data_IF_676706078704
#
_entry.id   IF_676706078704
#
_cell.length_a   1.000
_cell.length_b   1.000
_cell.length_c   1.000
_cell.angle_alpha   90.00
_cell.angle_beta   90.00
_cell.angle_gamma   90.00
#
_symmetry.space_group_name_H-M   'P 1'
#
loop_
_entity.id
_entity.type
_entity.pdbx_description
1 polymer ?
#
# COMPACT_ATOMS: atom_id res chain seq x y z
N UNK A 1 1.99 27.41 1.56
CA UNK A 1 1.25 27.97 3.73
C UNK A 1 2.45 27.50 4.12
N UNK A 2 2.45 28.41 5.57
CA UNK A 2 3.68 28.59 6.44
C UNK A 2 3.42 27.23 7.08
N UNK A 3 4.11 26.12 7.53
CA UNK A 3 4.42 25.67 8.62
C UNK A 3 4.06 26.00 10.18
N UNK A 4 3.54 25.12 11.22
CA UNK A 4 3.20 25.69 12.22
C UNK A 4 3.56 24.60 13.17
N UNK A 5 4.66 25.38 14.13
CA UNK A 5 4.88 24.21 15.23
C UNK A 5 4.37 24.16 16.51
N UNK A 6 4.01 23.13 16.98
CA UNK A 6 3.02 22.81 17.62
C UNK A 6 3.48 22.24 18.90
N UNK A 7 3.49 22.18 20.24
CA UNK A 7 4.12 21.03 21.41
C UNK A 7 3.84 19.56 20.73
N UNK A 8 4.75 18.43 21.38
CA UNK A 8 4.93 16.99 21.19
C UNK A 8 3.70 16.62 22.14
N UNK A 9 3.19 17.24 23.27
CA UNK A 9 2.18 16.87 24.26
C UNK A 9 0.67 16.65 23.53
N UNK A 10 0.76 17.91 22.59
CA UNK A 10 -0.61 18.55 22.24
C UNK A 10 -1.05 18.05 20.75
N UNK A 11 -0.19 17.01 20.73
CA UNK A 11 -0.53 16.83 19.03
C UNK A 11 -0.60 15.31 18.80
N UNK A 12 -1.80 15.09 17.95
CA UNK A 12 -2.29 13.77 16.95
C UNK A 12 -1.36 13.52 15.92
N UNK A 13 -0.16 13.31 16.25
CA UNK A 13 1.01 12.69 15.09
C UNK A 13 0.14 13.01 13.67
N UNK A 14 -0.48 12.40 13.05
CA UNK A 14 -1.15 13.00 11.61
C UNK A 14 -0.99 13.37 10.80
N UNK A 15 -0.62 14.74 11.47
CA UNK A 15 -0.72 15.89 10.57
C UNK A 15 0.76 16.41 11.20
N UNK A 16 1.44 15.95 11.06
CA UNK A 16 3.11 15.97 12.17
C UNK A 16 4.11 15.89 10.42
N UNK A 17 5.06 16.85 10.03
CA UNK A 17 5.67 16.43 8.89
C UNK A 17 7.18 15.82 9.88
N UNK A 18 7.67 16.40 11.27
CA UNK A 18 8.73 16.03 11.22
C UNK A 18 8.81 16.16 13.33
N UNK A 19 9.63 15.89 13.86
CA UNK A 19 9.65 15.67 15.21
C UNK A 19 10.57 16.68 15.56
N UNK A 20 10.74 17.60 16.05
CA UNK A 20 12.16 18.72 16.73
C UNK A 20 12.22 18.53 17.98
N UNK A 21 13.35 17.93 18.56
CA UNK A 21 13.71 17.91 19.57
C UNK A 21 14.83 18.51 20.19
N UNK A 22 15.05 18.97 21.18
CA UNK A 22 17.01 19.30 21.92
C UNK A 22 17.63 17.92 22.22
N UNK A 23 18.58 17.99 22.42
CA UNK A 23 19.47 16.69 22.99
C UNK A 23 18.80 16.28 24.50
N UNK A 24 18.25 17.15 25.13
CA UNK A 24 17.42 17.00 26.47
C UNK A 24 16.62 16.24 26.82
N UNK A 25 15.85 15.73 25.27
CA UNK A 25 14.46 15.17 25.47
C UNK A 25 14.62 13.46 24.82
N UNK A 26 15.95 13.43 24.76
CA UNK A 26 15.75 12.08 23.61
C UNK A 26 14.86 11.12 24.06
N UNK A 27 14.89 11.26 25.38
CA UNK A 27 13.66 9.63 25.42
C UNK A 27 12.61 9.71 24.59
N UNK A 28 11.94 11.05 24.32
CA UNK A 28 10.49 11.34 23.13
C UNK A 28 11.10 10.85 21.92
N UNK A 29 12.42 9.98 21.54
CA UNK A 29 12.67 8.91 20.07
C UNK A 29 11.63 7.77 20.51
N UNK A 30 11.71 7.10 22.09
CA UNK A 30 11.00 5.83 22.22
C UNK A 30 9.49 6.71 21.63
N UNK A 31 8.96 7.19 21.19
CA UNK A 31 7.47 7.11 21.46
C UNK A 31 6.96 6.12 20.45
N UNK A 32 6.31 5.27 20.56
CA UNK A 32 5.46 4.08 19.56
C UNK A 32 4.69 5.31 18.27
N UNK A 33 4.13 6.02 18.28
CA UNK A 33 3.48 6.56 17.30
C UNK A 33 4.39 7.11 16.41
N UNK A 34 5.08 8.21 17.22
CA UNK A 34 6.48 9.09 16.08
C UNK A 34 6.96 7.30 15.18
N UNK A 35 7.33 6.51 15.55
CA UNK A 35 7.75 5.13 15.17
C UNK A 35 6.88 4.87 13.93
N UNK A 36 5.42 4.46 14.45
CA UNK A 36 4.51 3.78 13.45
C UNK A 36 4.56 4.49 12.43
N UNK A 37 4.52 5.46 12.64
CA UNK A 37 4.43 6.36 11.14
C UNK A 37 5.39 7.21 10.41
N UNK A 38 6.29 6.55 10.57
CA UNK A 38 7.94 6.69 10.61
C UNK A 38 8.11 8.07 9.92
N UNK A 39 7.39 8.68 11.41
CA UNK A 39 7.94 10.28 11.55
C UNK A 39 9.37 10.71 12.04
N UNK A 40 10.17 11.87 10.67
CA UNK A 40 11.87 11.98 10.85
C UNK A 40 11.74 12.48 12.15
N UNK A 41 12.73 12.57 13.44
CA UNK A 41 13.47 12.75 14.19
C UNK A 41 14.52 13.54 14.17
N UNK A 42 14.34 15.13 14.37
CA UNK A 42 15.24 15.91 14.15
C UNK A 42 15.99 16.39 15.54
N UNK A 43 17.11 16.10 15.76
CA UNK A 43 17.99 16.53 16.89
C UNK A 43 18.44 17.66 16.92
N UNK A 44 18.41 18.61 17.81
CA UNK A 44 19.08 20.08 17.85
C UNK A 44 20.17 19.86 18.74
N UNK A 45 21.37 19.67 18.60
CA UNK A 45 22.04 19.42 19.15
C UNK A 45 22.82 20.92 19.99
N UNK A 46 22.63 20.98 21.21
CA UNK A 46 23.23 21.66 22.21
C UNK A 46 24.23 21.49 22.75
N UNK A 47 24.76 20.09 23.32
CA UNK A 47 26.28 19.87 23.84
C UNK A 47 26.84 18.63 22.95
N UNK A 48 27.97 19.03 22.39
CA UNK A 48 28.67 18.16 21.74
C UNK A 48 29.31 16.86 22.46
N UNK A 49 28.92 17.22 24.04
CA UNK A 49 29.61 15.87 25.10
C UNK A 49 28.72 14.99 24.77
N UNK A 50 27.34 15.12 24.71
CA UNK A 50 26.58 14.12 24.83
C UNK A 50 26.32 13.13 24.19
N UNK A 51 26.00 11.85 24.69
CA UNK A 51 26.14 10.58 23.76
C UNK A 51 24.85 10.16 23.24
N UNK A 52 24.69 10.66 21.60
CA UNK A 52 23.28 10.14 21.75
C UNK A 52 23.54 8.61 20.86
N UNK A 53 24.50 7.89 20.68
CA UNK A 53 24.78 6.88 19.87
C UNK A 53 23.50 5.65 20.33
N UNK A 54 22.90 5.59 21.51
CA UNK A 54 21.55 4.99 21.97
C UNK A 54 20.58 4.84 20.84
N UNK A 55 20.44 6.42 20.36
CA UNK A 55 19.28 6.51 19.29
C UNK A 55 19.82 6.50 17.98
N UNK A 56 20.84 7.42 17.93
CA UNK A 56 21.09 6.83 16.57
C UNK A 56 20.30 6.39 15.08
N UNK A 57 20.13 5.39 15.37
CA UNK A 57 19.09 4.42 14.24
C UNK A 57 17.63 5.16 14.57
N UNK A 58 17.22 5.80 15.28
CA UNK A 58 15.59 6.27 14.93
C UNK A 58 15.99 7.94 14.77
N UNK A 59 16.79 8.51 14.93
CA UNK A 59 17.37 9.58 14.06
C UNK A 59 17.40 10.19 12.76
N UNK A 60 16.43 10.89 12.28
CA UNK A 60 16.78 11.40 10.92
C UNK A 60 18.06 12.06 10.95
N UNK A 61 17.69 13.18 11.43
CA UNK A 61 19.10 14.37 11.01
C UNK A 61 19.49 14.65 12.18
N UNK A 62 20.74 15.54 12.84
CA UNK A 62 21.48 16.22 13.90
C UNK A 62 21.41 17.00 13.03
N UNK A 63 21.21 18.42 14.08
CA UNK A 63 21.86 19.56 13.69
C UNK A 63 22.52 20.74 15.16
N UNK A 64 23.63 21.10 14.65
CA UNK A 64 25.00 21.12 15.73
C UNK A 64 24.51 23.24 15.79
N UNK A 65 23.45 23.37 16.87
CA UNK A 65 22.99 24.49 16.51
C UNK A 65 24.26 25.44 16.72
N UNK A 66 25.15 25.07 17.45
CA UNK A 66 26.37 26.48 18.09
C UNK A 66 27.11 27.00 16.66
N UNK A 67 27.06 25.64 15.12
CA UNK A 67 27.81 25.75 14.50
C UNK A 67 26.87 26.28 13.30
N UNK A 68 26.06 26.04 12.98
CA UNK A 68 24.89 26.47 12.09
C UNK A 68 24.04 27.75 12.43
N UNK A 69 24.07 28.48 11.18
CA UNK A 69 23.01 29.88 10.99
C UNK A 69 21.47 29.29 11.55
N UNK A 70 20.91 29.98 11.67
CA UNK A 70 19.40 29.73 11.44
C UNK A 70 18.67 29.33 10.20
N UNK A 71 19.10 30.18 9.31
CA UNK A 71 18.68 29.68 7.86
C UNK A 71 18.90 28.57 7.54
N UNK A 72 20.26 28.15 7.74
CA UNK A 72 20.96 26.53 7.39
C UNK A 72 19.91 25.58 8.60
N UNK A 73 19.54 25.65 9.23
CA UNK A 73 18.94 24.56 10.29
C UNK A 73 17.80 24.82 9.86
N UNK A 74 16.88 25.77 9.26
CA UNK A 74 15.85 25.81 8.71
C UNK A 74 15.75 25.50 7.34
N UNK A 75 16.58 25.23 6.74
CA UNK A 75 16.93 24.82 5.31
C UNK A 75 16.94 23.34 5.48
N UNK A 76 17.84 22.82 6.61
CA UNK A 76 17.86 21.28 7.05
C UNK A 76 16.57 21.02 7.18
N UNK A 77 16.21 21.25 7.97
CA UNK A 77 14.79 20.97 8.75
C UNK A 77 13.41 20.82 7.44
N UNK A 78 13.71 22.06 6.72
CA UNK A 78 12.82 21.69 5.67
C UNK A 78 12.71 20.64 4.52
N UNK A 79 14.53 20.34 4.61
CA UNK A 79 14.59 19.21 3.39
C UNK A 79 13.79 18.13 3.87
N UNK A 80 14.41 17.85 5.25
CA UNK A 80 14.13 16.39 6.37
C UNK A 80 12.33 16.31 5.89
N UNK A 81 11.66 17.54 6.26
CA UNK A 81 10.01 17.08 6.25
C UNK A 81 9.73 16.90 4.59
N UNK A 82 10.41 17.51 3.73
CA UNK A 82 9.71 17.56 2.51
C UNK A 82 10.46 15.85 1.66
N UNK A 83 11.31 15.95 2.23
CA UNK A 83 11.76 14.34 1.98
C UNK A 83 10.50 13.22 2.39
N UNK A 84 10.01 13.36 3.95
CA UNK A 84 9.17 12.71 4.37
C UNK A 84 7.57 12.80 3.85
N UNK A 85 6.93 14.01 3.73
CA UNK A 85 6.18 14.18 2.83
C UNK A 85 6.24 13.94 1.21
N UNK A 86 7.01 13.48 0.72
CA UNK A 86 7.47 13.04 -0.36
C UNK A 86 7.23 11.55 -0.33
N UNK A 87 7.27 10.73 0.60
CA UNK A 87 7.68 9.69 0.92
C UNK A 87 6.37 8.85 1.05
N UNK A 88 5.27 9.79 2.01
CA UNK A 88 3.99 9.19 2.09
C UNK A 88 3.37 8.81 1.69
N UNK A 89 3.13 9.19 0.55
CA UNK A 89 2.30 8.46 -1.22
C UNK A 89 3.08 7.84 -1.60
N UNK A 90 2.88 6.21 -2.11
CA UNK A 90 2.74 5.42 -2.81
C UNK A 90 3.07 5.90 -3.77
N UNK A 91 3.92 4.97 -4.94
CA UNK A 91 4.80 5.78 -5.83
C UNK A 91 3.71 6.28 -6.79
N UNK A 92 2.38 5.06 -7.43
CA UNK A 92 2.06 5.36 -8.63
C UNK A 92 0.66 6.49 -7.87
N UNK A 93 0.59 6.20 -6.37
CA UNK A 93 -0.75 7.59 -5.91
C UNK A 93 0.20 8.67 -5.97
N UNK A 94 1.28 9.13 -6.14
CA UNK A 94 2.03 9.84 -6.05
C UNK A 94 2.31 10.51 -7.35
N UNK A 95 2.71 9.81 -8.56
CA UNK A 95 2.28 10.54 -9.81
C UNK A 95 1.03 10.85 -10.13
N UNK A 96 0.17 9.95 -9.85
CA UNK A 96 -1.66 10.49 -10.28
C UNK A 96 -1.61 11.64 -9.41
N UNK A 97 -1.21 12.21 -8.22
CA UNK A 97 -1.67 13.43 -7.54
C UNK A 97 -0.73 14.35 -8.39
N UNK A 98 0.79 14.21 -8.41
CA UNK A 98 1.24 15.16 -9.53
C UNK A 98 0.78 15.40 -11.07
N UNK A 99 0.09 14.32 -11.62
CA UNK A 99 -0.38 14.58 -12.36
C UNK A 99 -1.27 15.39 -12.61
N UNK A 100 -2.70 15.38 -11.65
CA UNK A 100 -3.04 16.20 -11.56
C UNK A 100 -3.29 17.25 -11.32
N UNK A 101 -2.18 17.24 -10.45
CA UNK A 101 -1.37 19.09 -9.50
C UNK A 101 -1.29 19.73 -11.01
N UNK A 102 -0.55 19.32 -11.99
CA UNK A 102 -0.06 19.70 -13.33
C UNK A 102 -0.84 20.52 -14.19
N UNK A 103 -1.89 19.84 -14.04
CA UNK A 103 -3.47 20.61 -14.99
C UNK A 103 -2.89 19.96 -16.06
N UNK A 104 -2.78 18.77 -16.57
CA UNK A 104 -2.67 18.34 -17.81
C UNK A 104 -3.96 17.95 -18.45
N UNK A 105 -4.40 18.16 -20.20
CA UNK A 105 -4.98 18.01 -20.70
C UNK A 105 -5.18 16.63 -21.42
N UNK A 106 -6.32 15.84 -20.86
CA UNK A 106 -6.59 14.84 -21.31
C UNK A 106 -6.97 14.80 -22.98
N UNK A 107 -6.38 14.33 -23.49
CA UNK A 107 -6.94 14.04 -25.07
C UNK A 107 -7.25 12.22 -25.35
N UNK A 108 -7.45 11.42 -24.38
CA UNK A 108 -7.96 10.01 -24.60
C UNK A 108 -8.71 9.38 -24.04
N UNK A 109 -8.59 8.43 -23.64
CA UNK A 109 -10.02 7.59 -22.73
C UNK A 109 -9.13 7.80 -21.26
N UNK A 110 -10.56 8.32 -20.51
CA UNK A 110 -12.33 8.08 -21.03
C UNK A 110 -12.42 9.06 -21.22
N UNK A 111 -14.14 9.21 -22.25
CA UNK A 111 -14.02 10.50 -22.73
C UNK A 111 -14.77 12.06 -22.35
N UNK A 112 -14.63 11.50 -20.66
CA UNK A 112 -15.25 12.90 -20.16
C UNK A 112 -14.20 13.73 -19.96
N UNK A 113 -12.87 13.99 -20.34
CA UNK A 113 -11.89 14.41 -20.56
C UNK A 113 -11.46 15.11 -19.40
N UNK A 114 -11.25 14.88 -18.08
CA UNK A 114 -11.38 15.02 -16.83
C UNK A 114 -12.12 16.01 -16.43
N UNK A 115 -13.13 15.23 -16.79
CA UNK A 115 -15.04 15.51 -15.90
C UNK A 115 -15.13 16.32 -16.61
N UNK A 116 -14.59 17.20 -17.81
CA UNK A 116 -15.26 18.62 -18.57
C UNK A 116 -16.77 18.40 -19.21
N UNK A 117 -16.59 17.26 -19.31
CA UNK A 117 -18.27 16.97 -20.35
C UNK A 117 -19.55 16.63 -19.30
N UNK A 118 -18.94 16.02 -18.27
CA UNK A 118 -20.51 16.42 -17.06
C UNK A 118 -20.79 17.71 -16.90
N UNK A 119 -20.37 18.86 -17.20
CA UNK A 119 -20.63 20.11 -17.36
C UNK A 119 -21.85 20.52 -17.93
N UNK A 120 -21.88 19.81 -19.28
CA UNK A 120 -22.91 19.88 -20.21
C UNK A 120 -24.33 19.32 -20.09
N UNK A 121 -24.43 19.12 -18.93
CA UNK A 121 -25.64 18.41 -18.20
C UNK A 121 -25.90 19.00 -17.21
N UNK A 122 -27.21 19.15 -16.45
CA UNK A 122 -27.35 19.66 -14.86
C UNK A 122 -27.43 18.48 -13.90
N UNK A 123 -27.66 17.32 -14.56
CA UNK A 123 -27.49 16.04 -13.52
C UNK A 123 -25.83 15.27 -13.70
N UNK A 124 -25.20 15.50 -14.93
CA UNK A 124 -23.90 15.48 -14.96
C UNK A 124 -23.21 16.37 -14.09
N UNK A 125 -23.62 18.02 -14.28
CA UNK A 125 -23.01 18.47 -12.62
C UNK A 125 -22.88 18.33 -11.26
N UNK A 126 -24.45 17.70 -10.85
CA UNK A 126 -24.29 17.16 -9.53
C UNK A 126 -23.68 16.32 -9.49
N UNK A 127 -23.50 15.16 -10.69
CA UNK A 127 -22.58 14.32 -10.34
C UNK A 127 -21.26 14.67 -9.93
N UNK A 128 -20.67 15.61 -10.75
CA UNK A 128 -19.73 16.49 -10.52
C UNK A 128 -19.63 17.06 -9.44
N UNK A 129 -20.37 17.76 -8.70
CA UNK A 129 -20.13 18.35 -7.70
C UNK A 129 -20.21 17.37 -6.46
N UNK A 130 -20.71 15.74 -6.73
CA UNK A 130 -20.60 15.06 -5.75
C UNK A 130 -19.11 14.68 -5.75
N UNK A 131 -18.62 13.80 -6.54
CA UNK A 131 -17.80 13.34 -6.45
C UNK A 131 -16.25 14.01 -6.22
N UNK A 132 -16.35 15.27 -6.63
CA UNK A 132 -15.04 16.12 -6.83
C UNK A 132 -14.50 16.33 -7.93
N UNK A 133 -13.73 17.59 -8.10
CA UNK A 133 -12.80 17.56 -9.44
C UNK A 133 -12.04 16.15 -9.43
N UNK A 134 -11.04 16.44 -7.96
CA UNK A 134 -9.83 15.37 -8.91
C UNK A 134 -10.48 14.22 -9.03
N UNK A 135 -11.42 13.09 -8.76
CA UNK A 135 -11.68 11.77 -9.00
C UNK A 135 -11.76 11.70 -10.66
N UNK A 136 -12.17 12.86 -11.66
CA UNK A 136 -12.49 12.78 -13.03
C UNK A 136 -11.02 12.78 -13.47
N UNK A 137 -9.89 13.77 -12.61
CA UNK A 137 -8.78 14.24 -13.42
C UNK A 137 -8.11 13.24 -13.09
N UNK A 138 -8.25 12.16 -11.93
CA UNK A 138 -7.16 11.39 -11.89
C UNK A 138 -8.32 9.53 -12.72
N UNK A 139 -9.11 9.97 -13.69
CA UNK A 139 -9.58 8.93 -14.44
C UNK A 139 -8.73 8.98 -15.71
N UNK A 140 -7.75 7.91 -15.66
CA UNK A 140 -7.06 8.18 -16.84
C UNK A 140 -6.66 7.02 -18.01
N UNK A 141 -6.01 6.99 -18.78
CA UNK A 141 -5.80 5.94 -19.65
C UNK A 141 -4.60 4.63 -18.73
N UNK A 142 -4.69 4.23 -18.86
CA UNK A 142 -4.01 3.34 -18.37
C UNK A 142 -2.94 2.70 -18.84
N UNK A 143 -2.31 3.38 -20.24
CA UNK A 143 -1.02 3.64 -21.13
C UNK A 143 -0.96 5.35 -21.02
N UNK A 144 -1.34 6.08 -20.19
CA UNK A 144 -0.64 7.23 -19.92
C UNK A 144 0.48 7.67 -20.25
N UNK A 145 1.84 8.02 -20.98
CA UNK A 145 2.61 8.03 -21.14
C UNK A 145 3.50 8.39 -19.73
N UNK A 146 2.97 9.53 -18.85
CA UNK A 146 3.54 9.85 -17.97
C UNK A 146 3.29 9.14 -16.63
N UNK A 147 2.32 8.01 -16.83
CA UNK A 147 2.45 7.20 -15.43
C UNK A 147 2.97 5.59 -16.07
N UNK A 148 2.97 5.35 -17.11
CA UNK A 148 3.65 4.20 -17.62
C UNK A 148 2.41 2.99 -17.60
N UNK A 149 2.92 1.94 -18.20
CA UNK A 149 1.86 0.42 -18.42
C UNK A 149 1.75 0.18 -17.63
N UNK A 150 0.84 -0.29 -16.85
CA UNK A 150 1.14 -1.37 -16.18
C UNK A 150 0.88 -2.95 -17.06
N UNK A 151 0.62 -3.02 -17.89
CA UNK A 151 0.54 -4.34 -18.99
C UNK A 151 1.98 -4.98 -19.11
N UNK A 152 2.82 -3.83 -19.24
CA UNK A 152 4.44 -4.36 -19.98
C UNK A 152 5.24 -3.75 -18.54
N UNK A 153 4.84 -3.51 -17.15
CA UNK A 153 5.71 -3.06 -16.33
C UNK A 153 6.47 -2.13 -16.32
N UNK A 154 5.81 -0.68 -16.92
CA UNK A 154 6.49 0.00 -17.16
C UNK A 154 6.46 1.56 -15.84
N UNK A 155 6.90 1.96 -15.97
CA UNK A 155 6.93 3.77 -15.14
C UNK A 155 6.77 3.57 -14.26
N UNK A 156 5.86 4.82 -13.49
CA UNK A 156 5.33 4.46 -11.77
C UNK A 156 4.35 2.84 -11.56
N UNK A 157 3.76 2.73 -12.57
CA UNK A 157 2.84 0.80 -11.97
C UNK A 157 3.72 -0.06 -11.90
N UNK A 158 5.36 -0.03 -12.54
CA UNK A 158 6.49 -0.81 -12.27
C UNK A 158 6.94 -0.25 -10.85
N UNK A 159 6.96 1.11 -10.10
CA UNK A 159 7.86 1.18 -9.57
C UNK A 159 6.94 0.93 -7.86
N UNK A 160 5.48 1.14 -8.29
CA UNK A 160 4.63 0.47 -7.23
C UNK A 160 4.66 -0.70 -6.75
N UNK A 161 4.46 -1.56 -7.95
CA UNK A 161 4.46 -2.89 -8.04
C UNK A 161 5.89 -3.58 -6.94
N UNK A 162 7.06 -2.93 -7.43
CA UNK A 162 7.96 -2.87 -6.63
C UNK A 162 8.47 -2.46 -4.65
N UNK A 163 7.33 -0.94 -4.68
CA UNK A 163 7.41 -0.86 -3.34
C UNK A 163 6.67 -2.07 -2.97
N UNK A 164 5.73 -2.34 -3.28
CA UNK A 164 4.40 -3.19 -2.77
C UNK A 164 5.43 -4.78 -2.04
N UNK A 165 6.14 -4.67 -3.45
CA UNK A 165 7.05 -6.38 -3.31
C UNK A 165 7.92 -6.19 -1.66
N UNK A 166 8.53 -4.96 -1.63
CA UNK A 166 9.31 -4.43 -0.25
C UNK A 166 8.36 -4.88 0.76
N UNK A 167 7.19 -4.04 0.72
CA UNK A 167 6.37 -3.86 2.00
C UNK A 167 5.65 -5.43 2.46
N UNK A 168 5.62 -6.45 1.50
CA UNK A 168 4.96 -7.40 1.86
C UNK A 168 6.13 -8.51 2.03
N UNK A 169 7.46 -8.12 1.93
CA UNK A 169 8.89 -8.88 1.96
C UNK A 169 8.82 -10.24 0.81
N UNK A 170 8.34 -9.48 -0.59
CA UNK A 170 7.98 -10.29 -1.37
C UNK A 170 9.10 -10.47 -2.71
N UNK A 171 9.56 -11.34 -3.02
CA UNK A 171 10.29 -11.12 -4.30
C UNK A 171 9.80 -10.05 -5.40
N UNK A 172 8.19 -10.68 -5.42
CA UNK A 172 7.41 -9.72 -6.72
C UNK A 172 5.99 -9.52 -6.18
N UNK A 173 5.50 -8.44 -6.88
CA UNK A 173 3.92 -8.25 -6.51
C UNK A 173 3.14 -7.67 -7.89
N UNK A 174 2.27 -8.46 -8.30
CA UNK A 174 1.41 -8.12 -9.08
C UNK A 174 0.18 -7.45 -8.80
N UNK A 175 -0.12 -6.11 -9.65
CA UNK A 175 -1.20 -5.75 -9.23
C UNK A 175 -2.91 -6.45 -10.04
N UNK A 176 -3.49 -7.06 -9.81
CA UNK A 176 -4.45 -7.61 -10.20
C UNK A 176 -5.88 -6.97 -10.45
N UNK A 177 -6.10 -6.15 -11.42
CA UNK A 177 -7.02 -4.94 -10.89
C UNK A 177 -8.56 -5.45 -10.93
N UNK A 178 -8.73 -6.55 -12.14
CA UNK A 178 -10.14 -6.99 -12.06
C UNK A 178 -10.13 -8.21 -10.69
N UNK A 179 -9.74 -7.94 -9.48
CA UNK A 179 -10.27 -8.37 -8.21
C UNK A 179 -9.29 -9.63 -7.66
N UNK A 180 -9.88 -10.34 -6.77
CA UNK A 180 -9.50 -11.22 -5.76
C UNK A 180 -9.88 -12.76 -6.73
N UNK A 181 -10.85 -12.37 -7.26
CA UNK A 181 -11.12 -13.59 -8.04
C UNK A 181 -10.65 -14.18 -8.76
N UNK A 182 -10.22 -12.73 -9.99
CA UNK A 182 -9.39 -12.73 -11.04
C UNK A 182 -7.81 -13.36 -10.65
N UNK A 183 -7.40 -12.69 -9.83
CA UNK A 183 -6.27 -13.50 -8.79
C UNK A 183 -6.08 -14.90 -8.14
N UNK A 184 -6.92 -15.00 -7.52
CA UNK A 184 -7.14 -16.34 -7.60
C UNK A 184 -7.12 -17.60 -8.63
N UNK A 185 -7.77 -16.92 -9.92
CA UNK A 185 -7.45 -17.94 -11.18
C UNK A 185 -6.60 -18.03 -11.51
N UNK A 186 -5.38 -16.85 -11.49
CA UNK A 186 -4.27 -16.87 -11.95
C UNK A 186 -3.59 -17.40 -11.30
N UNK A 187 -3.38 -17.62 -10.11
CA UNK A 187 -2.33 -18.14 -9.14
C UNK A 187 -2.91 -20.19 -9.76
N UNK A 188 -4.08 -20.33 -9.66
CA UNK A 188 -4.31 -21.82 -9.69
C UNK A 188 -3.49 -22.38 -10.85
N UNK A 189 -4.34 -21.36 -12.17
CA UNK A 189 -3.92 -21.75 -13.86
C UNK A 189 -2.13 -21.80 -13.84
N UNK A 190 -1.73 -20.80 -12.69
CA UNK A 190 -0.12 -21.06 -13.14
C UNK A 190 -0.09 -22.15 -12.56
N UNK A 191 -0.28 -22.74 -11.01
CA UNK A 191 0.29 -23.87 -10.75
C UNK A 191 -0.34 -25.24 -10.67
N UNK A 192 -1.52 -25.34 -11.55
CA UNK A 192 -2.35 -26.51 -11.87
C UNK A 192 -2.05 -26.65 -13.25
N UNK A 193 -1.83 -27.88 -13.30
CA UNK A 193 -2.26 -28.59 -14.51
C UNK A 193 -3.27 -29.96 -14.48
N UNK A 194 -4.06 -30.16 -15.59
CA UNK A 194 -4.91 -31.70 -15.85
C UNK A 194 -4.51 -32.59 -15.01
N UNK A 195 -5.31 -33.00 -14.00
CA UNK A 195 -4.57 -33.97 -13.12
C UNK A 195 -3.77 -33.99 -11.60
N UNK A 196 -3.94 -32.60 -11.96
CA UNK A 196 -2.84 -32.64 -10.30
C UNK A 196 -3.99 -32.93 -9.49
N UNK A 197 -3.25 -32.53 -7.90
CA UNK A 197 -4.36 -32.90 -6.91
C UNK A 197 -4.57 -31.76 -6.31
N UNK A 198 -5.31 -31.57 -5.53
CA UNK A 198 -5.58 -29.78 -5.00
C UNK A 198 -6.62 -30.43 -3.94
N UNK A 199 -6.08 -29.94 -2.70
CA UNK A 199 -6.79 -29.92 -1.67
C UNK A 199 -7.56 -28.63 -1.20
N UNK A 200 -8.87 -28.70 -1.01
CA UNK A 200 -9.53 -27.50 -0.92
C UNK A 200 -10.82 -27.91 0.33
N UNK A 201 -11.25 -27.22 1.46
CA UNK A 201 -12.66 -27.12 1.86
C UNK A 201 -13.83 -26.80 0.94
N UNK A 202 -15.37 -27.00 1.62
CA UNK A 202 -16.12 -26.60 0.69
C UNK A 202 -16.54 -24.84 1.23
N UNK A 203 -15.84 -24.32 2.05
CA UNK A 203 -15.72 -23.02 2.67
C UNK A 203 -14.98 -21.74 1.36
N UNK A 204 -14.51 -22.29 0.68
CA UNK A 204 -13.65 -21.57 -0.28
C UNK A 204 -14.21 -20.78 -0.90
N UNK A 205 -13.97 -20.02 -1.76
CA UNK A 205 -14.25 -18.69 -2.34
C UNK A 205 -14.45 -19.38 -3.72
N UNK A 206 -16.26 -19.18 -4.24
CA UNK A 206 -16.13 -20.06 -5.42
C UNK A 206 -15.30 -19.44 -7.03
N UNK A 207 -14.49 -18.61 -7.03
CA UNK A 207 -13.10 -18.36 -8.11
C UNK A 207 -12.01 -19.46 -7.73
N UNK A 208 -11.75 -20.06 -6.39
CA UNK A 208 -11.10 -21.08 -6.28
C UNK A 208 -11.42 -22.12 -7.12
N UNK A 209 -12.74 -22.51 -6.75
CA UNK A 209 -13.34 -24.17 -7.50
C UNK A 209 -13.36 -23.97 -9.11
N UNK A 210 -13.53 -22.43 -9.19
CA UNK A 210 -13.66 -22.60 -11.08
C UNK A 210 -12.13 -22.33 -11.29
N UNK A 211 -11.23 -21.53 -11.05
CA UNK A 211 -9.78 -21.94 -11.08
C UNK A 211 -9.07 -23.23 -11.09
N UNK A 212 -9.47 -23.83 -10.39
CA UNK A 212 -8.67 -25.37 -9.94
C UNK A 212 -9.41 -26.24 -10.48
N UNK A 213 -10.66 -25.91 -10.67
CA UNK A 213 -11.26 -27.50 -11.10
C UNK A 213 -11.58 -27.36 -12.49
N UNK A 214 -12.57 -26.26 -12.84
CA UNK A 214 -13.06 -25.90 -13.98
C UNK A 214 -11.97 -25.57 -15.65
N UNK A 215 -10.97 -24.49 -15.01
CA UNK A 215 -10.24 -23.93 -15.95
C UNK A 215 -8.85 -24.77 -15.97
N UNK A 216 -8.24 -25.48 -14.16
CA UNK A 216 -7.09 -26.45 -14.83
C UNK A 216 -7.52 -27.86 -14.94
N UNK A 217 -8.32 -28.15 -14.67
CA UNK A 217 -9.01 -29.53 -14.89
C UNK A 217 -8.24 -30.42 -13.44
N UNK A 218 -7.66 -29.87 -12.41
CA UNK A 218 -7.27 -30.69 -11.46
C UNK A 218 -8.22 -31.48 -10.97
N UNK A 219 -7.82 -32.39 -9.85
CA UNK A 219 -9.03 -33.27 -9.19
C UNK A 219 -8.82 -33.46 -7.94
N UNK A 220 -10.11 -32.56 -7.25
CA UNK A 220 -10.57 -32.18 -6.07
C UNK A 220 -9.90 -33.60 -4.90
N UNK A 221 -9.55 -33.08 -3.91
CA UNK A 221 -9.57 -33.65 -2.53
C UNK A 221 -9.95 -32.27 -1.53
N UNK A 222 -11.34 -33.20 -1.31
CA UNK A 222 -12.22 -32.09 0.02
C UNK A 222 -11.83 -32.73 1.31
N UNK A 223 -11.69 -31.75 1.80
CA UNK A 223 -11.40 -31.83 3.35
C UNK A 223 -12.75 -31.71 3.98
N UNK A 224 -12.85 -32.45 5.34
CA UNK A 224 -14.13 -32.67 5.95
C UNK A 224 -14.08 -31.23 6.96
N UNK A 225 -15.45 -30.30 7.16
CA UNK A 225 -15.72 -29.16 7.88
C UNK A 225 -16.24 -29.60 8.99
N UNK A 226 -16.19 -29.40 10.27
CA UNK A 226 -17.68 -29.21 10.82
C UNK A 226 -18.76 -27.95 10.53
N UNK A 227 -19.61 -28.61 11.17
CA UNK A 227 -20.82 -28.11 10.94
C UNK A 227 -21.74 -27.96 12.14
N UNK A 228 -22.70 -26.88 12.25
CA UNK A 228 -23.15 -26.63 13.26
C UNK A 228 -24.59 -27.39 13.07
N UNK A 229 -25.38 -27.50 14.18
CA UNK A 229 -27.10 -27.98 14.39
C UNK A 229 -27.63 -27.14 13.13
N UNK A 230 -27.20 -25.76 12.86
CA UNK A 230 -28.01 -25.24 11.90
C UNK A 230 -27.80 -25.30 10.42
N UNK A 231 -26.73 -25.81 10.35
CA UNK A 231 -25.79 -26.22 8.84
C UNK A 231 -25.08 -24.99 8.40
N UNK A 232 -24.90 -24.46 9.43
CA UNK A 232 -22.98 -23.30 8.94
C UNK A 232 -21.56 -24.33 9.04
N UNK A 233 -20.93 -23.82 8.11
CA UNK A 233 -19.68 -24.27 7.98
C UNK A 233 -18.57 -23.71 8.79
N UNK A 234 -18.19 -24.29 9.34
CA UNK A 234 -16.58 -24.28 10.38
C UNK A 234 -15.30 -24.37 9.95
N UNK A 235 -14.40 -24.72 10.82
CA UNK A 235 -13.72 -25.12 10.02
C UNK A 235 -13.34 -26.40 9.37
N UNK A 236 -11.73 -26.65 9.42
CA UNK A 236 -11.67 -27.99 8.61
C UNK A 236 -11.21 -29.32 10.11
N UNK A 237 -11.57 -30.43 9.64
CA UNK A 237 -11.37 -30.82 11.10
C UNK A 237 -10.20 -31.40 11.16
N UNK A 238 -9.41 -31.38 12.87
CA UNK A 238 -8.05 -31.25 12.75
C UNK A 238 -7.63 -32.96 12.13
N UNK A 239 -8.08 -34.31 12.38
CA UNK A 239 -7.32 -35.10 11.91
C UNK A 239 -6.94 -34.76 10.08
N UNK A 240 -7.91 -34.00 9.06
CA UNK A 240 -7.96 -33.72 8.17
C UNK A 240 -6.29 -33.42 7.78
N UNK A 241 -5.53 -32.38 8.71
CA UNK A 241 -4.48 -32.24 8.44
C UNK A 241 -3.20 -33.48 8.72
N UNK A 242 -4.13 -34.85 9.42
CA UNK A 242 -2.94 -35.75 9.21
C UNK A 242 -2.11 -35.98 7.81
N UNK A 243 -0.76 -36.30 8.23
CA UNK A 243 -0.20 -37.12 6.75
C UNK A 243 -0.31 -38.13 6.16
N UNK A 244 -0.72 -38.89 7.34
CA UNK A 244 -1.65 -40.48 6.97
C UNK A 244 -2.94 -40.48 6.58
N UNK A 245 -3.48 -39.35 6.86
CA UNK A 245 -4.95 -39.43 6.29
C UNK A 245 -4.55 -38.44 5.02
N UNK A 246 -4.14 -37.49 4.39
CA UNK A 246 -3.95 -36.94 3.09
C UNK A 246 -3.22 -37.86 2.38
N UNK A 247 -2.33 -38.69 2.80
CA UNK A 247 -1.99 -39.98 1.81
C UNK A 247 -2.82 -41.12 1.02
N UNK A 248 -3.90 -41.82 2.38
CA UNK A 248 -4.79 -42.24 2.34
C UNK A 248 -5.67 -41.67 0.95
N UNK A 249 -6.28 -40.53 0.71
CA UNK A 249 -6.76 -39.62 0.31
C UNK A 249 -6.67 -39.33 -1.43
N UNK A 250 -4.88 -39.33 -1.01
CA UNK A 250 -4.32 -39.32 -2.69
C UNK A 250 -4.42 -40.79 -3.56
N UNK A 251 -4.59 -41.54 -2.84
CA UNK A 251 -4.11 -42.63 -3.31
C UNK A 251 -5.16 -43.40 -3.70
N UNK A 252 -6.12 -42.71 -3.48
CA UNK A 252 -7.73 -42.89 -3.84
C UNK A 252 -8.15 -42.65 -5.22
N UNK A 253 -7.13 -41.90 -5.87
CA UNK A 253 -7.24 -40.83 -6.92
C UNK A 253 -6.39 -41.36 -7.84
#
# INVERSE_FOLDING_TARGET
>A
AGRTCVGVFETDFTDVGAVVIDDGDLDLVNNNQISSFGIPIIVLRLDASRDISLYENRITSIIELLSMSIDDCTSEIEKVVANYEASILPPFFRALSDYVGDENSQFDCPGHQGGQFFYKHPTGRAFYNFFGENIFRADLCNADVKLGDLLIHEGYAYDAQAHAAKVYNADKTYFVLNGTSSANKVVLNALLTPRDIILYDRNNHKSICHGGLVMSGATPIYLETVRNPFGSIGGILDHCFDESYIRQLVAEK
#
